data_IF_832720848461
#
_entry.id   IF_832720848461
#
_cell.length_a   1.000
_cell.length_b   1.000
_cell.length_c   1.000
_cell.angle_alpha   90.00
_cell.angle_beta   90.00
_cell.angle_gamma   90.00
#
_symmetry.space_group_name_H-M   'P 1'
#
loop_
_entity.id
_entity.type
_entity.pdbx_description
1 polymer ?
#
# COMPACT_ATOMS: atom_id res chain seq x y z
N UNK A 1 -12.88 -44.99 -47.98
CA UNK A 1 -13.51 -43.59 -47.05
C UNK A 1 -12.62 -43.96 -45.76
N UNK A 2 -11.60 -42.63 -45.58
CA UNK A 2 -10.66 -42.74 -44.35
C UNK A 2 -11.43 -41.74 -43.98
N UNK A 3 -11.82 -41.81 -42.23
CA UNK A 3 -12.15 -41.33 -41.55
C UNK A 3 -11.15 -40.44 -40.41
N UNK A 4 -11.11 -39.37 -40.65
CA UNK A 4 -10.22 -38.15 -40.17
C UNK A 4 -10.52 -37.97 -38.58
N UNK A 5 -9.65 -38.65 -38.02
CA UNK A 5 -10.54 -38.48 -36.14
C UNK A 5 -9.26 -36.76 -35.60
N UNK A 6 -10.21 -35.94 -35.78
CA UNK A 6 -9.78 -34.41 -35.14
C UNK A 6 -9.64 -34.73 -33.46
N UNK A 7 -8.18 -34.75 -33.19
CA UNK A 7 -8.09 -34.56 -31.52
C UNK A 7 -8.22 -33.18 -31.39
N UNK A 8 -9.19 -32.89 -30.70
CA UNK A 8 -9.82 -31.30 -30.07
C UNK A 8 -8.75 -31.28 -28.77
N UNK A 9 -7.43 -31.40 -28.67
CA UNK A 9 -6.58 -30.52 -27.29
C UNK A 9 -7.53 -29.64 -26.35
N UNK A 10 -8.10 -29.67 -25.30
CA UNK A 10 -8.70 -28.36 -24.57
C UNK A 10 -7.56 -28.63 -23.69
N UNK A 11 -7.06 -27.37 -23.66
CA UNK A 11 -6.42 -26.05 -22.95
C UNK A 11 -6.32 -25.94 -21.89
N UNK A 12 -6.84 -26.74 -20.64
CA UNK A 12 -7.06 -26.37 -19.52
C UNK A 12 -6.12 -25.71 -18.86
N UNK A 13 -6.51 -23.97 -19.27
CA UNK A 13 -5.91 -22.54 -18.13
C UNK A 13 -6.26 -22.67 -16.32
N UNK A 14 -5.51 -23.27 -16.07
CA UNK A 14 -5.73 -23.87 -14.75
C UNK A 14 -5.25 -22.22 -14.30
N UNK A 15 -6.37 -21.06 -14.11
CA UNK A 15 -6.54 -20.07 -13.01
C UNK A 15 -5.67 -20.69 -11.86
N UNK A 16 -4.80 -19.96 -10.95
CA UNK A 16 -4.10 -20.36 -9.93
C UNK A 16 -4.68 -19.83 -9.27
N UNK A 17 -5.12 -20.89 -8.43
CA UNK A 17 -5.77 -21.09 -7.11
C UNK A 17 -5.18 -19.95 -6.40
N UNK A 18 -5.39 -18.66 -6.14
CA UNK A 18 -5.29 -17.31 -4.97
C UNK A 18 -5.47 -18.14 -3.34
N UNK A 19 -4.84 -19.15 -3.01
CA UNK A 19 -4.54 -20.14 -1.76
C UNK A 19 -4.48 -19.67 -0.92
N UNK A 20 -4.10 -18.59 -0.68
CA UNK A 20 -3.34 -17.91 0.48
C UNK A 20 -3.89 -16.21 0.52
N UNK A 21 -4.72 -16.06 0.05
CA UNK A 21 -5.46 -14.49 0.05
C UNK A 21 -6.51 -14.55 0.52
N UNK A 22 -6.77 -13.34 2.03
CA UNK A 22 -7.80 -13.55 2.76
C UNK A 22 -8.67 -12.86 2.62
N UNK A 23 -8.58 -11.60 1.82
CA UNK A 23 -9.18 -10.30 1.72
C UNK A 23 -8.54 -9.41 0.69
N UNK A 24 -9.53 -8.91 -0.12
CA UNK A 24 -9.26 -7.92 -0.68
C UNK A 24 -9.90 -6.38 -0.93
N UNK A 25 -9.58 -5.38 -0.56
CA UNK A 25 -10.22 -3.78 -0.62
C UNK A 25 -9.37 -3.19 -1.24
N UNK A 26 -9.27 -3.29 -2.73
CA UNK A 26 -8.57 -3.14 -3.81
C UNK A 26 -9.54 -2.07 -4.96
N UNK A 27 -10.87 -1.52 -4.25
CA UNK A 27 -11.73 -1.23 -4.94
C UNK A 27 -12.08 -1.82 -6.50
N UNK A 28 -11.82 -2.49 -7.42
CA UNK A 28 -12.10 -3.14 -8.43
C UNK A 28 -13.31 -3.51 -8.77
N UNK A 29 -14.32 -3.66 -7.80
CA UNK A 29 -15.84 -3.28 -7.64
C UNK A 29 -16.67 -1.84 -8.19
N UNK A 30 -15.74 -0.62 -8.13
CA UNK A 30 -16.09 0.67 -8.29
C UNK A 30 -16.59 0.86 -7.26
N UNK A 31 -16.84 0.40 -5.95
CA UNK A 31 -17.84 0.92 -4.88
C UNK A 31 -16.53 0.24 -3.61
N UNK A 32 -17.07 0.93 -2.70
CA UNK A 32 -16.65 0.77 -1.09
C UNK A 32 -16.92 -0.98 -0.76
N UNK A 33 -17.63 -1.04 -1.19
CA UNK A 33 -18.67 -2.48 -0.98
C UNK A 33 -17.84 -3.47 0.02
N UNK A 34 -16.24 -3.81 -0.54
CA UNK A 34 -15.17 -4.61 -0.06
C UNK A 34 -15.03 -4.70 1.47
N UNK A 35 -15.55 -3.04 1.83
CA UNK A 35 -14.80 -2.66 3.40
C UNK A 35 -15.67 -2.88 4.07
N UNK A 36 -16.04 -3.21 5.88
CA UNK A 36 -17.41 -3.14 6.47
C UNK A 36 -17.88 -2.32 6.84
N UNK A 37 -17.38 -1.22 6.46
CA UNK A 37 -18.05 0.16 6.87
C UNK A 37 -17.34 1.66 6.81
N UNK A 38 -17.36 2.84 7.21
CA UNK A 38 -16.52 4.21 7.02
C UNK A 38 -17.15 4.64 8.29
N UNK A 39 -16.16 5.40 8.81
CA UNK A 39 -16.45 7.02 9.75
C UNK A 39 -15.94 7.75 8.81
N UNK A 40 -17.14 8.80 7.94
CA UNK A 40 -16.86 9.74 7.17
C UNK A 40 -18.12 10.66 7.73
N UNK A 41 -17.68 11.77 7.35
CA UNK A 41 -18.87 12.82 7.54
C UNK A 41 -20.20 12.97 6.11
N UNK A 42 -19.53 13.16 4.74
CA UNK A 42 -20.62 12.66 3.28
C UNK A 42 -19.82 11.78 2.81
N UNK A 43 -20.73 11.42 1.84
CA UNK A 43 -20.07 10.33 0.18
C UNK A 43 -18.70 11.02 -0.20
N UNK A 44 -18.91 12.08 -0.42
CA UNK A 44 -17.71 13.37 -0.90
C UNK A 44 -16.29 12.84 -0.59
N UNK A 45 -16.15 12.66 0.74
CA UNK A 45 -15.02 12.64 1.45
C UNK A 45 -14.27 11.35 1.06
N UNK A 46 -14.89 9.82 0.98
CA UNK A 46 -14.57 8.70 0.45
C UNK A 46 -15.30 8.39 -0.83
N UNK A 47 -14.44 8.81 -2.09
CA UNK A 47 -15.03 8.65 -3.64
C UNK A 47 -14.19 7.59 -4.17
N UNK A 48 -14.53 6.71 -4.34
CA UNK A 48 -13.45 5.64 -5.65
C UNK A 48 -14.20 6.47 -6.93
N UNK A 49 -12.85 6.23 -7.59
CA UNK A 49 -12.39 7.35 -8.61
C UNK A 49 -11.89 6.68 -9.93
N UNK A 50 -11.48 6.68 -10.76
CA UNK A 50 -10.66 5.98 -11.94
C UNK A 50 -9.90 6.48 -12.42
N UNK A 51 -9.24 7.65 -11.71
CA UNK A 51 -7.77 8.37 -11.50
C UNK A 51 -7.70 9.03 -10.48
N UNK A 52 -6.71 9.55 -10.45
CA UNK A 52 -5.24 8.71 -10.46
C UNK A 52 -5.11 7.05 -9.72
N UNK A 53 -4.64 6.06 -10.54
CA UNK A 53 -4.96 4.74 -10.03
C UNK A 53 -3.89 3.85 -10.27
N UNK A 54 -3.33 3.20 -9.32
CA UNK A 54 -1.95 2.64 -9.61
C UNK A 54 -1.64 0.91 -9.48
N UNK A 55 -3.11 0.37 -9.95
CA UNK A 55 -3.45 -0.86 -10.55
C UNK A 55 -4.63 -1.03 -10.62
N UNK A 56 -5.22 -1.93 -12.03
CA UNK A 56 -6.32 -2.22 -11.64
C UNK A 56 -7.66 -0.74 -12.55
N UNK A 57 -8.77 -0.76 -12.42
CA UNK A 57 -9.19 0.64 -13.09
C UNK A 57 -9.43 1.92 -11.76
N UNK A 58 -10.00 1.13 -10.72
CA UNK A 58 -10.37 1.95 -9.56
C UNK A 58 -9.11 2.32 -8.37
N UNK A 59 -9.51 3.22 -7.26
CA UNK A 59 -8.80 4.01 -6.46
C UNK A 59 -9.58 4.37 -5.29
N UNK A 60 -9.23 4.41 -4.42
CA UNK A 60 -10.46 5.25 -3.16
C UNK A 60 -9.42 6.86 -3.13
N UNK A 61 -10.25 8.03 -3.14
CA UNK A 61 -9.44 9.00 -2.79
C UNK A 61 -10.25 9.52 -1.44
N UNK A 62 -9.49 9.30 -0.27
CA UNK A 62 -9.92 9.79 0.49
C UNK A 62 -9.56 11.63 0.75
N UNK A 63 -10.47 12.09 1.29
CA UNK A 63 -10.45 13.95 1.38
C UNK A 63 -10.75 14.28 3.25
N UNK A 64 -10.08 15.31 3.75
CA UNK A 64 -10.18 15.56 4.97
C UNK A 64 -9.61 17.08 4.69
N UNK A 65 -11.20 17.46 5.63
CA UNK A 65 -10.87 19.13 5.72
C UNK A 65 -11.03 19.52 7.10
N UNK A 66 -10.65 20.53 7.64
CA UNK A 66 -10.98 20.48 9.04
C UNK A 66 -12.30 20.61 9.68
N UNK A 67 -12.62 20.33 10.76
CA UNK A 67 -13.62 20.05 11.48
C UNK A 67 -15.09 18.46 10.58
N UNK A 68 -13.59 17.57 9.85
CA UNK A 68 -14.54 16.28 9.27
C UNK A 68 -14.69 15.97 10.76
N UNK A 69 -15.13 15.52 11.74
CA UNK A 69 -15.54 14.75 12.50
C UNK A 69 -16.79 14.00 12.80
N UNK A 70 -16.95 12.62 12.37
CA UNK A 70 -18.08 11.97 11.89
C UNK A 70 -18.71 11.40 13.63
N UNK A 71 -17.86 11.26 14.39
CA UNK A 71 -17.73 10.44 15.95
C UNK A 71 -17.82 11.08 16.83
N UNK A 72 -17.41 12.49 16.86
CA UNK A 72 -17.00 13.51 17.86
C UNK A 72 -16.15 12.84 18.59
N UNK A 73 -14.93 12.80 18.02
CA UNK A 73 -13.87 12.42 18.79
C UNK A 73 -12.65 13.10 18.27
N UNK A 74 -11.45 12.67 18.75
CA UNK A 74 -10.43 13.66 18.67
C UNK A 74 -10.19 13.61 17.04
N UNK A 75 -9.66 14.84 16.61
CA UNK A 75 -9.13 15.01 15.48
C UNK A 75 -10.27 14.76 13.93
N UNK A 76 -9.73 15.05 12.94
CA UNK A 76 -10.73 15.10 11.81
C UNK A 76 -10.06 14.11 11.09
N UNK A 77 -11.19 13.34 10.55
CA UNK A 77 -10.99 12.20 10.04
C UNK A 77 -12.09 11.71 8.43
N UNK A 78 -11.80 10.88 7.76
CA UNK A 78 -12.76 10.02 6.57
C UNK A 78 -11.75 9.11 6.37
N UNK A 79 -12.12 7.77 7.02
CA UNK A 79 -11.37 6.39 6.47
C UNK A 79 -12.81 5.24 6.61
N UNK A 80 -12.21 4.60 5.82
CA UNK A 80 -12.94 3.22 5.49
C UNK A 80 -12.97 2.36 6.80
N UNK A 81 -13.46 0.99 7.17
CA UNK A 81 -13.53 0.47 8.25
C UNK A 81 -13.25 -1.84 7.75
N UNK A 82 -12.32 -1.96 7.83
CA UNK A 82 -12.71 -3.65 7.60
C UNK A 82 -12.31 -4.14 9.04
N UNK A 83 -13.15 -4.95 9.91
CA UNK A 83 -13.22 -5.60 10.43
C UNK A 83 -12.69 -6.85 10.56
N UNK A 84 -11.35 -6.74 10.43
CA UNK A 84 -10.84 -8.22 10.44
C UNK A 84 -10.37 -9.04 11.20
N UNK A 85 -10.70 -8.18 12.35
CA UNK A 85 -10.39 -9.00 13.83
C UNK A 85 -9.05 -9.67 14.01
N UNK A 86 -8.08 -9.14 13.99
CA UNK A 86 -7.30 -9.83 14.16
C UNK A 86 -6.63 -10.36 15.42
N UNK A 87 -6.82 -11.48 15.50
CA UNK A 87 -5.94 -11.92 17.11
C UNK A 87 -4.64 -11.93 17.57
N UNK A 88 -4.33 -12.20 18.77
CA UNK A 88 -2.57 -12.80 19.63
C UNK A 88 -2.73 -14.16 18.81
N UNK A 89 -1.51 -14.78 18.19
CA UNK A 89 -0.57 -15.33 17.32
C UNK A 89 -1.08 -15.33 15.98
N UNK A 90 -2.08 -14.47 15.56
CA UNK A 90 -2.43 -14.69 13.54
C UNK A 90 -1.47 -14.18 13.47
N UNK A 91 -0.83 -14.60 11.46
CA UNK A 91 0.06 -13.87 11.14
C UNK A 91 -0.26 -13.35 9.80
N UNK A 92 0.37 -12.14 9.22
CA UNK A 92 -0.42 -12.18 7.88
C UNK A 92 0.64 -10.95 7.14
N UNK A 93 0.42 -11.13 5.65
CA UNK A 93 1.23 -9.98 4.71
C UNK A 93 -0.05 -9.00 4.22
N UNK A 94 0.04 -7.92 4.62
CA UNK A 94 -0.94 -6.89 3.87
C UNK A 94 0.28 -5.98 2.50
N UNK A 95 -0.33 -5.59 1.65
CA UNK A 95 0.20 -4.86 0.84
C UNK A 95 -0.74 -4.00 0.16
N UNK A 96 -0.23 -2.89 -0.28
CA UNK A 96 -1.42 -1.85 -0.33
C UNK A 96 -0.07 -0.43 -0.89
N UNK A 97 -0.79 0.13 -1.55
CA UNK A 97 -0.84 1.60 -2.12
C UNK A 97 -1.00 2.74 -1.97
N UNK A 98 -0.45 3.53 -1.54
CA UNK A 98 -1.02 5.14 -0.84
C UNK A 98 -0.15 6.23 -2.20
N UNK A 99 -0.87 7.17 -2.51
CA UNK A 99 -0.34 8.59 -3.30
C UNK A 99 -0.75 9.48 -2.25
N UNK A 100 0.30 10.82 -2.18
CA UNK A 100 -0.77 11.91 -1.46
C UNK A 100 -0.56 12.64 -2.48
N UNK A 101 -1.49 13.82 -2.64
CA UNK A 101 -1.99 14.84 -3.60
C UNK A 101 -0.55 15.81 -3.23
N UNK A 102 -0.36 16.31 -4.87
CA UNK A 102 0.37 17.37 -4.69
C UNK A 102 0.97 18.07 -4.03
N UNK A 103 -0.60 18.82 -3.12
CA UNK A 103 -0.36 19.72 -2.19
C UNK A 103 -0.82 19.56 -1.17
N UNK A 104 -0.24 18.19 -0.99
CA UNK A 104 -0.69 17.16 0.31
C UNK A 104 -0.46 18.59 1.70
N UNK A 105 -0.40 18.77 2.77
CA UNK A 105 0.30 19.60 4.16
C UNK A 105 1.14 18.66 4.57
N UNK A 106 2.19 19.77 4.75
CA UNK A 106 3.38 19.85 5.42
C UNK A 106 3.23 20.34 6.94
N UNK A 107 3.09 19.59 7.61
CA UNK A 107 2.56 20.02 9.57
C UNK A 107 3.41 19.01 9.82
N UNK A 108 3.82 20.28 11.31
CA UNK A 108 4.59 19.17 12.29
C UNK A 108 3.60 18.61 12.99
N UNK A 109 2.72 17.91 12.52
CA UNK A 109 1.86 16.46 13.75
C UNK A 109 1.02 15.67 12.73
N UNK A 110 0.78 14.77 13.50
CA UNK A 110 0.02 13.90 12.86
C UNK A 110 -0.61 13.49 11.84
N UNK A 111 -0.53 12.86 10.62
CA UNK A 111 -1.64 12.80 9.66
C UNK A 111 -1.71 10.76 9.03
N UNK A 112 -2.23 10.07 9.84
CA UNK A 112 -2.62 9.03 9.38
C UNK A 112 -3.51 8.61 8.44
N UNK A 113 -2.71 7.96 7.76
CA UNK A 113 -3.19 7.37 6.18
C UNK A 113 -3.13 5.99 5.98
N UNK A 114 -3.06 4.77 7.10
CA UNK A 114 -3.42 3.86 7.39
C UNK A 114 -2.85 2.97 8.69
N UNK A 115 -3.70 2.51 9.38
CA UNK A 115 -3.59 2.11 10.88
C UNK A 115 -4.48 0.20 11.40
N UNK A 116 -4.01 -0.10 12.03
CA UNK A 116 -4.74 -1.02 13.05
C UNK A 116 -4.69 -0.91 13.91
N UNK A 117 -6.13 -0.25 14.24
CA UNK A 117 -6.56 0.40 15.37
C UNK A 117 -7.16 -0.92 16.54
N UNK A 118 -7.39 -1.36 17.87
CA UNK A 118 -7.64 -2.08 18.89
C UNK A 118 -9.39 -2.07 18.54
N UNK A 119 -9.85 -3.18 18.81
CA UNK A 119 -11.84 -3.24 19.10
C UNK A 119 -11.82 -2.19 20.77
N UNK A 120 -12.92 -2.00 21.28
CA UNK A 120 -12.69 -1.12 22.01
C UNK A 120 -13.02 0.35 21.59
N UNK A 121 -12.74 0.85 22.90
CA UNK A 121 -12.54 2.51 22.82
C UNK A 121 -11.51 3.13 23.52
N UNK A 122 -11.05 4.07 22.79
CA UNK A 122 -9.86 5.11 23.24
C UNK A 122 -8.66 4.53 23.18
N UNK A 123 -7.50 5.65 23.05
CA UNK A 123 -6.30 5.40 22.51
C UNK A 123 -5.67 5.45 21.26
N UNK A 124 -4.25 4.71 20.91
CA UNK A 124 -3.68 5.49 19.87
C UNK A 124 -3.52 3.66 19.58
N UNK A 125 -3.64 3.45 18.09
CA UNK A 125 -3.64 2.43 17.74
C UNK A 125 -2.39 1.63 17.77
N UNK A 126 -2.78 0.35 18.31
CA UNK A 126 -1.16 -0.40 18.16
C UNK A 126 -0.64 -0.68 16.90
N UNK A 127 -0.92 -0.13 15.38
CA UNK A 127 -0.18 -0.11 14.25
C UNK A 127 -0.56 0.96 13.49
N UNK A 128 0.69 1.84 13.25
CA UNK A 128 0.10 3.37 12.69
C UNK A 128 0.99 4.01 11.82
N UNK A 129 0.92 3.49 10.18
CA UNK A 129 1.17 4.33 9.27
C UNK A 129 0.66 6.21 9.36
N UNK A 130 1.88 7.14 9.25
CA UNK A 130 0.97 8.21 9.56
C UNK A 130 2.10 9.43 8.54
N UNK A 131 1.94 10.29 8.39
CA UNK A 131 3.10 11.64 7.71
C UNK A 131 3.32 12.08 8.82
N UNK A 132 4.49 13.13 8.90
CA UNK A 132 5.23 13.83 10.71
C UNK A 132 5.73 15.10 9.86
N UNK A 133 5.01 16.03 9.32
CA UNK A 133 6.16 17.30 8.52
C UNK A 133 6.48 16.84 7.55
N UNK A 134 7.55 16.26 6.79
CA UNK A 134 7.99 15.87 5.19
C UNK A 134 8.20 14.26 5.84
N UNK A 135 8.24 13.71 6.37
CA UNK A 135 8.27 12.16 6.77
C UNK A 135 7.47 11.21 6.73
N UNK A 136 7.40 10.04 6.03
CA UNK A 136 6.36 9.02 6.47
C UNK A 136 7.37 8.22 7.47
N UNK A 137 6.28 7.76 8.53
CA UNK A 137 6.43 7.09 9.58
C UNK A 137 5.33 5.64 9.94
N UNK A 138 6.75 4.59 10.45
CA UNK A 138 5.45 3.24 11.08
C UNK A 138 5.71 3.53 12.62
N UNK A 139 4.71 3.71 13.21
CA UNK A 139 4.95 3.46 14.91
C UNK A 139 3.75 2.20 15.24
N UNK A 140 4.40 2.10 16.22
CA UNK A 140 3.80 0.92 17.37
C UNK A 140 3.57 1.08 18.65
N UNK A 141 2.77 0.94 18.92
CA UNK A 141 1.90 0.86 20.26
C UNK A 141 2.29 2.44 20.97
N UNK A 142 1.49 2.91 20.04
CA UNK A 142 2.27 4.34 20.37
C UNK A 142 3.25 5.38 20.90
N UNK A 143 4.91 4.87 20.79
CA UNK A 143 5.97 4.69 21.53
C UNK A 143 7.13 4.24 20.77
N UNK A 144 6.67 3.62 19.96
CA UNK A 144 8.01 2.71 19.36
C UNK A 144 8.27 3.40 17.58
N UNK A 145 8.92 4.09 17.12
CA UNK A 145 9.11 4.52 15.26
C UNK A 145 10.03 3.16 15.42
N UNK A 146 9.39 2.46 14.39
CA UNK A 146 10.23 1.52 13.96
C UNK A 146 10.40 2.06 12.22
N UNK A 147 10.24 3.29 11.75
CA UNK A 147 10.56 3.06 10.85
C UNK A 147 10.64 4.68 10.24
N UNK A 148 11.21 5.40 9.38
CA UNK A 148 10.90 6.73 8.77
C UNK A 148 11.43 6.72 7.15
N UNK A 149 10.92 7.48 6.25
CA UNK A 149 11.29 7.98 5.32
C UNK A 149 10.33 8.63 4.87
N UNK A 150 11.33 9.59 3.37
CA UNK A 150 11.11 11.25 3.24
C UNK A 150 9.45 10.86 2.41
N UNK A 151 8.80 11.78 2.68
CA UNK A 151 7.50 11.98 2.09
C UNK A 151 7.44 12.36 0.42
N UNK A 152 7.02 11.79 -0.66
CA UNK A 152 6.92 12.08 -1.57
C UNK A 152 5.67 12.44 -2.34
N UNK A 153 5.44 13.27 -2.76
CA UNK A 153 3.59 13.98 -3.51
C UNK A 153 3.72 13.60 -4.31
N UNK A 154 2.51 13.34 -5.04
CA UNK A 154 2.19 12.85 -6.63
C UNK A 154 2.59 11.90 -6.85
N UNK A 155 2.89 10.49 -6.32
CA UNK A 155 4.11 9.43 -6.64
C UNK A 155 2.88 7.94 -5.78
N UNK A 156 3.08 7.11 -6.13
CA UNK A 156 2.39 5.77 -5.85
C UNK A 156 3.16 5.37 -4.56
N UNK A 157 3.41 5.63 -2.99
CA UNK A 157 4.22 4.42 -2.55
C UNK A 157 3.46 3.06 -2.34
N UNK A 158 4.43 2.25 -2.95
CA UNK A 158 4.17 0.67 -2.11
C UNK A 158 4.36 0.12 -0.91
N UNK A 159 3.84 -0.44 -0.14
CA UNK A 159 3.92 -1.13 1.46
C UNK A 159 3.30 -2.33 1.28
N UNK A 160 4.46 -3.37 1.60
CA UNK A 160 4.09 -4.74 2.17
C UNK A 160 4.47 -5.28 3.12
N UNK A 161 3.50 -5.00 4.33
CA UNK A 161 4.01 -5.18 5.69
C UNK A 161 3.28 -6.39 6.25
N UNK A 162 4.63 -7.36 6.64
CA UNK A 162 4.20 -8.54 7.25
C UNK A 162 4.47 -8.72 8.73
N UNK A 163 2.99 -9.03 9.75
CA UNK A 163 3.18 -8.95 10.93
C UNK A 163 2.61 -10.38 11.58
N UNK A 164 3.24 -10.47 12.63
CA UNK A 164 2.58 -11.54 13.80
C UNK A 164 2.37 -10.60 14.81
N UNK A 165 0.35 -10.83 14.95
CA UNK A 165 0.34 -10.60 16.05
C UNK A 165 0.19 -10.93 17.26
N UNK A 166 0.52 -9.84 18.04
CA UNK A 166 1.17 -10.22 19.65
C UNK A 166 1.40 -9.14 20.86
N UNK A 167 0.60 -8.91 22.20
CA UNK A 167 0.88 -8.66 23.32
C UNK A 167 2.39 -8.49 23.40
N UNK A 168 3.09 -10.03 23.46
CA UNK A 168 4.17 -10.01 23.62
C UNK A 168 5.38 -10.24 22.76
N UNK A 169 6.20 -9.19 23.19
CA UNK A 169 7.22 -8.33 22.25
C UNK A 169 8.55 -9.71 22.20
N UNK A 170 8.38 -11.05 23.03
CA UNK A 170 9.26 -12.03 21.82
C UNK A 170 8.51 -12.45 21.17
N UNK A 171 7.19 -12.59 21.12
CA UNK A 171 6.66 -13.30 19.91
C UNK A 171 5.93 -12.64 18.85
N UNK A 172 5.55 -11.43 19.18
CA UNK A 172 5.23 -10.51 18.28
C UNK A 172 6.44 -10.22 17.41
N UNK A 173 6.47 -9.63 15.84
CA UNK A 173 7.03 -9.36 15.02
C UNK A 173 6.26 -8.39 14.22
N UNK A 174 7.84 -7.56 13.29
CA UNK A 174 6.85 -6.80 11.96
C UNK A 174 8.17 -6.95 10.84
N UNK A 175 7.96 -6.91 9.81
CA UNK A 175 8.57 -6.80 8.51
C UNK A 175 7.89 -5.74 7.58
N UNK A 176 8.79 -4.93 6.91
CA UNK A 176 8.45 -3.95 5.90
C UNK A 176 8.77 -3.55 5.09
N UNK A 177 8.60 -3.92 4.13
CA UNK A 177 9.11 -3.52 2.40
C UNK A 177 8.16 -2.28 1.92
N UNK A 178 8.97 -1.06 1.49
CA UNK A 178 8.36 0.40 1.12
C UNK A 178 9.18 0.70 -0.32
N UNK A 179 8.62 0.46 -1.26
CA UNK A 179 8.77 0.83 -2.61
C UNK A 179 9.55 -0.73 -3.02
N UNK A 180 9.41 -1.99 -2.95
CA UNK A 180 9.78 -3.22 -2.95
C UNK A 180 11.12 -3.79 -2.33
N UNK A 181 12.08 -2.02 -1.83
CA UNK A 181 12.77 -3.15 -0.77
C UNK A 181 12.60 -2.85 0.79
N UNK A 182 13.38 -3.90 1.07
CA UNK A 182 13.19 -4.33 2.50
C UNK A 182 13.36 -3.38 3.37
N UNK A 183 12.84 -2.44 4.31
CA UNK A 183 13.31 -1.01 5.00
C UNK A 183 13.02 -1.71 6.82
N UNK A 184 12.61 -2.32 6.77
CA UNK A 184 12.89 -3.44 8.14
C UNK A 184 12.51 -4.82 7.63
N UNK A 185 13.88 -5.23 8.42
CA UNK A 185 13.90 -6.44 8.58
C UNK A 185 13.25 -6.99 9.68
N UNK A 186 12.91 -8.35 9.43
CA UNK A 186 12.26 -8.99 11.08
C UNK A 186 13.07 -8.40 12.33
N UNK A 187 11.60 -7.76 12.60
CA UNK A 187 11.90 -7.39 14.16
C UNK A 187 11.00 -7.91 15.53
N UNK A 188 11.35 -8.24 16.22
CA UNK A 188 10.61 -8.58 17.49
C UNK A 188 10.36 -7.34 18.12
N UNK A 189 8.74 -7.39 18.49
CA UNK A 189 8.16 -6.27 19.27
C UNK A 189 6.91 -6.26 19.47
N UNK A 190 5.68 -5.88 20.51
CA UNK A 190 4.69 -5.81 20.72
C UNK A 190 4.14 -5.11 19.43
N UNK A 191 2.80 -6.05 19.01
CA UNK A 191 2.26 -5.01 17.51
C UNK A 191 0.72 -4.91 17.93
N UNK A 192 -0.26 -5.90 18.88
CA UNK A 192 -1.02 -5.59 19.49
C UNK A 192 -1.05 -5.09 20.97
N UNK A 193 -2.46 -4.91 21.71
CA UNK A 193 -2.51 -4.70 22.86
C UNK A 193 -3.34 -6.06 23.59
N UNK A 194 -2.83 -6.13 24.87
CA UNK A 194 -3.18 -7.56 25.56
C UNK A 194 -4.55 -7.60 25.66
N UNK A 195 -5.37 -7.78 25.16
CA UNK A 195 -6.75 -8.38 25.36
C UNK A 195 -7.76 -8.19 24.12
N UNK A 196 -7.03 -7.41 23.33
CA UNK A 196 -8.13 -6.91 22.21
C UNK A 196 -7.41 -7.08 21.09
N UNK A 197 -8.69 -7.43 20.33
CA UNK A 197 -8.36 -7.82 18.73
C UNK A 197 -8.34 -6.34 17.74
N UNK A 198 -7.47 -6.47 16.58
CA UNK A 198 -6.95 -5.16 15.44
C UNK A 198 -8.33 -5.41 14.66
N UNK A 199 -8.52 -4.31 13.65
CA UNK A 199 -9.23 -3.93 12.74
C UNK A 199 -8.13 -3.23 11.65
N UNK A 200 -8.49 -2.91 10.89
CA UNK A 200 -7.77 -1.96 9.75
C UNK A 200 -8.87 -0.96 9.53
N UNK A 201 -7.96 0.18 9.73
CA UNK A 201 -8.57 1.65 9.23
C UNK A 201 -7.93 2.15 7.71
N UNK A 202 -8.61 2.64 6.86
CA UNK A 202 -8.25 3.08 5.33
C UNK A 202 -8.83 4.36 4.84
N UNK A 203 -7.67 5.44 5.04
CA UNK A 203 -8.52 6.15 4.60
C UNK A 203 -7.45 7.82 4.79
N UNK A 204 -7.74 8.67 5.43
CA UNK A 204 -7.05 9.79 6.44
C UNK A 204 -7.50 10.62 7.83
N UNK A 205 -7.03 10.34 8.45
CA UNK A 205 -6.98 10.95 9.86
C UNK A 205 -6.16 11.55 10.92
N UNK A 206 -6.19 13.02 10.96
CA UNK A 206 -5.43 13.81 11.15
C UNK A 206 -5.71 14.61 12.17
N UNK A 207 -4.69 15.21 12.87
CA UNK A 207 -4.55 16.77 13.65
C UNK A 207 -5.90 17.46 13.24
N UNK A 208 -6.18 17.64 14.56
CA UNK A 208 -7.45 19.06 14.12
C UNK A 208 -7.48 19.89 14.16
N UNK A 209 -5.90 20.40 14.25
CA UNK A 209 -5.12 22.02 14.21
C UNK A 209 -5.25 22.30 12.80
N UNK A 210 -4.90 21.16 12.10
CA UNK A 210 -4.36 21.22 10.65
C UNK A 210 -5.80 21.84 9.77
N UNK A 211 -5.81 23.24 9.35
CA UNK A 211 -6.79 23.89 8.20
C UNK A 211 -7.31 23.51 7.08
N UNK A 212 -5.46 23.02 6.53
CA UNK A 212 -5.40 22.63 5.14
C UNK A 212 -6.00 21.53 4.99
N UNK A 213 -7.14 21.40 3.48
CA UNK A 213 -7.20 20.21 2.90
C UNK A 213 -6.63 19.27 2.80
N UNK A 214 -6.99 17.86 2.88
CA UNK A 214 -5.79 16.70 3.04
C UNK A 214 -6.61 15.92 2.06
N UNK A 215 -5.86 15.46 0.72
CA UNK A 215 -6.16 14.21 -0.01
C UNK A 215 -5.42 13.08 0.22
N UNK A 216 -5.43 11.97 -0.05
CA UNK A 216 -4.82 11.06 -0.13
C UNK A 216 -5.60 9.83 -1.09
N UNK A 217 -4.59 9.12 -1.81
CA UNK A 217 -5.55 7.92 -2.69
C UNK A 217 -4.82 7.18 -2.01
N UNK A 218 -5.30 5.64 -2.20
CA UNK A 218 -5.47 4.23 -1.70
C UNK A 218 -5.81 3.37 -3.06
N UNK A 219 -4.82 2.63 -2.77
CA UNK A 219 -5.34 1.64 -4.31
C UNK A 219 -4.39 0.07 -3.90
N UNK A 220 -4.80 -1.31 -4.73
CA UNK A 220 -4.61 -2.51 -4.62
C UNK A 220 -4.07 -3.21 -2.61
N UNK A 221 -5.17 -3.15 -2.02
CA UNK A 221 -5.31 -3.88 -0.23
C UNK A 221 -5.75 -5.10 -0.58
N UNK A 222 -4.63 -5.65 -0.10
CA UNK A 222 -4.49 -7.35 -0.28
C UNK A 222 -4.28 -7.40 1.23
N UNK A 223 -4.91 -8.79 1.56
CA UNK A 223 -4.30 -9.16 2.90
C UNK A 223 -4.11 -10.68 2.38
N UNK A 224 -3.02 -11.29 2.76
CA UNK A 224 -2.79 -12.95 2.61
C UNK A 224 -2.28 -13.47 3.71
N UNK A 225 -1.47 -14.62 3.46
CA UNK A 225 -1.23 -15.79 4.68
C UNK A 225 0.06 -16.02 3.78
N UNK A 226 0.55 -15.05 3.16
CA UNK A 226 2.00 -15.66 2.11
C UNK A 226 2.51 -14.54 1.44
N UNK A 227 3.85 -14.44 1.89
CA UNK A 227 4.28 -13.04 0.99
C UNK A 227 3.82 -13.49 -0.68
N UNK A 228 4.14 -14.48 -1.79
CA UNK A 228 3.97 -14.76 -2.87
C UNK A 228 2.10 -14.39 -3.09
N UNK A 229 1.38 -14.65 -2.66
CA UNK A 229 0.26 -13.88 -2.84
C UNK A 229 -0.01 -12.50 -2.63
N UNK A 230 0.44 -11.63 -1.75
CA UNK A 230 0.16 -10.36 -2.05
C UNK A 230 1.19 -9.67 -3.32
N UNK A 231 2.41 -10.53 -3.59
CA UNK A 231 3.36 -9.85 -5.07
C UNK A 231 2.61 -10.18 -6.36
N UNK A 232 2.95 -8.88 -7.17
CA UNK A 232 1.99 -9.11 -8.69
C UNK A 232 2.46 -10.56 -8.96
N UNK A 233 1.43 -10.81 -9.93
CA UNK A 233 1.79 -12.27 -10.49
C UNK A 233 3.12 -12.24 -11.35
N UNK A 234 3.95 -13.03 -11.51
CA UNK A 234 4.90 -12.94 -12.48
C UNK A 234 4.34 -12.76 -13.55
N UNK A 235 5.29 -11.88 -14.78
CA UNK A 235 5.14 -11.76 -16.03
C UNK A 235 5.02 -12.95 -16.98
N UNK A 236 3.82 -12.88 -18.02
CA UNK A 236 3.64 -14.19 -18.65
C UNK A 236 5.14 -14.77 -19.53
N UNK A 237 5.49 -16.01 -19.43
CA UNK A 237 6.70 -16.40 -20.44
C UNK A 237 6.54 -15.81 -21.50
N UNK A 238 7.53 -15.36 -22.28
CA UNK A 238 7.87 -14.51 -23.63
C UNK A 238 7.04 -16.04 -24.70
N UNK A 239 6.44 -15.42 -25.76
CA UNK A 239 5.85 -16.43 -26.66
C UNK A 239 6.84 -17.14 -27.26
N UNK A 240 7.15 -18.09 -27.49
CA UNK A 240 7.43 -18.85 -27.93
C UNK A 240 8.26 -19.12 -28.86
N UNK A 241 9.47 -18.85 -29.64
CA UNK A 241 10.55 -18.05 -30.90
C UNK A 241 9.17 -18.94 -32.03
N UNK A 242 9.65 -18.03 -32.90
CA UNK A 242 8.60 -18.49 -34.29
C UNK A 242 9.34 -20.02 -34.34
N UNK A 243 8.95 -20.97 -34.62
CA UNK A 243 9.70 -22.28 -35.46
C UNK A 243 10.41 -22.01 -36.50
N UNK A 244 11.54 -22.24 -36.65
CA UNK A 244 11.76 -22.33 -37.92
C UNK A 244 11.26 -22.53 -39.32
N UNK A 245 10.87 -21.82 -40.25
CA UNK A 245 9.46 -22.07 -41.26
C UNK A 245 10.16 -23.40 -41.48
N UNK A 246 10.04 -24.70 -41.34
CA UNK A 246 10.60 -25.91 -42.60
C UNK A 246 10.61 -25.50 -44.29
N UNK A 247 11.69 -24.52 -44.68
CA UNK A 247 12.54 -25.06 -45.78
C UNK A 247 10.92 -24.84 -47.28
N UNK A 248 11.60 -23.39 -47.44
CA UNK A 248 11.59 -23.22 -48.47
C UNK A 248 12.42 -23.78 -49.54
N UNK A 249 12.15 -24.50 -50.54
CA UNK A 249 12.93 -25.66 -51.33
C UNK A 249 14.15 -24.13 -52.09
N UNK A 250 15.13 -24.25 -51.90
CA UNK A 250 16.49 -23.25 -52.13
C UNK A 250 16.20 -23.25 -53.78
N UNK A 251 15.99 -22.51 -54.55
CA UNK A 251 15.95 -22.88 -56.17
C UNK A 251 17.45 -23.00 -56.62
N UNK A 252 16.98 -24.25 -57.12
CA UNK A 252 18.40 -25.06 -58.10
C UNK A 252 18.84 -23.97 -59.12
N UNK A 253 20.13 -23.88 -59.09
CA UNK A 253 20.62 -22.56 -59.80
C UNK A 253 20.46 -23.16 -61.33
N UNK A 254 19.96 -22.14 -61.84
CA UNK A 254 20.10 -22.41 -63.59
C UNK A 254 21.15 -21.85 -64.13
N UNK A 255 21.91 -23.20 -65.06
CA UNK A 255 23.00 -23.16 -65.61
C UNK A 255 22.82 -22.07 -66.86
N UNK A 256 23.56 -21.19 -67.02
CA UNK A 256 23.78 -20.61 -68.30
C UNK A 256 23.33 -19.56 -68.77
N UNK A 257 23.93 -18.49 -68.46
CA UNK A 257 23.92 -17.09 -69.68
C UNK A 257 25.65 -16.19 -69.14
N UNK A 258 25.93 -15.76 -70.19
CA UNK A 258 27.05 -15.53 -69.84
C UNK A 258 27.17 -13.88 -70.02
N UNK A 259 28.17 -13.39 -68.73
CA UNK A 259 27.95 -11.93 -68.27
C UNK A 259 28.50 -11.27 -69.30
N UNK A 260 27.80 -10.01 -69.75
CA UNK A 260 28.50 -9.11 -70.49
C UNK A 260 29.70 -8.40 -69.98
N UNK A 261 31.04 -7.86 -70.62
CA UNK A 261 31.98 -7.00 -70.40
C UNK A 261 32.16 -6.05 -70.03
N UNK A 262 32.66 -5.28 -68.84
CA UNK A 262 32.59 -4.43 -68.11
C UNK A 262 32.90 -2.97 -69.14
N UNK A 263 32.20 -2.00 -68.58
CA UNK A 263 32.43 -0.81 -69.68
C UNK A 263 33.68 0.35 -68.48
N UNK A 264 34.17 1.08 -68.77
CA UNK A 264 35.27 1.92 -68.37
C UNK A 264 34.65 2.89 -67.50
N UNK A 265 36.00 2.81 -66.23
CA UNK A 265 36.02 3.77 -66.07
C UNK A 265 35.55 5.33 -65.48
N UNK A 266 35.19 5.78 -64.26
CA UNK A 266 34.50 7.03 -63.38
C UNK A 266 35.45 6.76 -62.54
N UNK A 267 36.38 8.29 -62.18
CA UNK A 267 37.28 8.77 -61.29
C UNK A 267 36.58 9.15 -59.85
N UNK A 268 37.13 9.36 -58.53
CA UNK A 268 36.11 9.37 -57.59
C UNK A 268 36.35 10.52 -57.20
N UNK A 269 35.49 11.34 -56.95
CA UNK A 269 35.08 13.00 -56.61
C UNK A 269 35.51 13.13 -54.82
N UNK A 270 36.43 14.22 -55.05
CA UNK A 270 36.94 14.42 -53.25
C UNK A 270 35.57 14.71 -52.09
N UNK A 271 36.41 14.27 -50.64
CA UNK A 271 35.46 14.75 -49.91
C UNK A 271 35.41 15.37 -49.13
N UNK A 272 34.61 16.37 -49.08
CA UNK A 272 34.69 17.47 -48.33
C UNK A 272 34.83 17.43 -46.57
N UNK A 273 34.87 18.32 -45.86
CA UNK A 273 35.35 17.94 -44.43
C UNK A 273 33.87 17.97 -43.66
N UNK A 274 34.30 16.89 -43.03
CA UNK A 274 33.06 17.01 -41.66
C UNK A 274 33.14 17.67 -40.74
N UNK A 275 32.18 18.56 -40.24
CA UNK A 275 31.57 19.41 -39.32
C UNK A 275 31.45 18.56 -38.03
N UNK A 276 32.39 19.21 -36.83
CA UNK A 276 32.83 18.20 -35.45
C UNK A 276 30.92 18.62 -34.92
N UNK A 277 30.96 17.29 -33.72
CA UNK A 277 29.82 17.63 -33.05
C UNK A 277 29.70 18.56 -31.88
N UNK A 278 28.53 19.11 -30.77
CA UNK A 278 29.08 20.15 -29.79
C UNK A 278 29.52 19.24 -29.06
N UNK A 279 30.43 19.96 -27.90
CA UNK A 279 31.07 19.07 -27.16
C UNK A 279 30.11 18.68 -25.87
N UNK A 280 30.56 17.74 -25.29
CA UNK A 280 30.20 16.95 -23.94
C UNK A 280 31.01 17.82 -22.66
N UNK A 281 30.27 18.41 -21.77
CA UNK A 281 30.24 19.31 -20.33
C UNK A 281 31.60 18.29 -19.67
N UNK A 282 32.58 18.62 -19.51
CA UNK A 282 33.90 18.13 -18.69
C UNK A 282 33.27 18.22 -17.21
N UNK A 283 33.85 17.31 -16.52
CA UNK A 283 33.92 17.48 -14.90
C UNK A 283 34.75 18.11 -13.67
N UNK A 284 33.58 18.66 -12.95
CA UNK A 284 34.60 19.89 -12.31
C UNK A 284 36.14 19.28 -11.35
N UNK A 285 37.28 19.94 -11.80
CA UNK A 285 38.59 19.52 -11.03
C UNK A 285 38.39 19.25 -9.73
N UNK A 286 39.37 18.74 -9.22
CA UNK A 286 39.76 18.51 -8.06
C UNK A 286 40.10 19.74 -7.27
N UNK A 287 40.41 19.58 -6.20
CA UNK A 287 40.67 20.42 -5.03
C UNK A 287 41.46 20.15 -3.83
N UNK A 288 42.57 20.31 -3.78
CA UNK A 288 43.61 19.68 -2.57
C UNK A 288 43.19 19.87 -1.54
N UNK A 289 43.67 18.71 -0.14
CA UNK A 289 43.95 18.50 0.76
C UNK A 289 43.58 19.39 1.79
N UNK A 290 42.94 19.12 2.73
CA UNK A 290 42.70 20.01 4.06
C UNK A 290 43.03 18.84 5.36
N UNK A 291 43.85 19.24 6.16
CA UNK A 291 44.71 18.61 7.24
C UNK A 291 42.94 17.58 7.99
N UNK A 292 43.77 16.67 8.66
CA UNK A 292 42.97 15.84 9.62
C UNK A 292 42.56 16.58 11.00
N UNK A 293 41.01 16.74 11.17
CA UNK A 293 40.74 17.62 12.29
C UNK A 293 40.27 16.30 13.00
N UNK A 294 40.66 16.65 14.31
CA UNK A 294 40.29 16.35 15.28
C UNK A 294 37.85 15.43 15.27
N UNK A 295 38.27 14.05 15.64
CA UNK A 295 36.47 13.79 15.53
C UNK A 295 36.25 13.71 16.96
N UNK A 296 35.35 14.89 17.02
CA UNK A 296 34.45 15.41 18.32
C UNK A 296 33.58 14.32 18.69
N UNK A 297 33.18 13.66 19.41
CA UNK A 297 32.03 13.08 19.39
C UNK A 297 30.44 13.74 19.21
N UNK A 298 29.88 13.15 18.39
CA UNK A 298 28.67 13.15 18.27
C UNK A 298 27.33 13.82 19.25
N UNK A 299 27.09 14.95 18.93
CA UNK A 299 26.70 14.80 20.31
C UNK A 299 24.54 14.15 20.21
N UNK A 300 24.79 13.29 21.08
CA UNK A 300 24.24 12.66 22.21
C UNK A 300 22.53 13.31 21.87
N UNK A 301 21.47 12.94 21.29
CA UNK A 301 20.37 13.13 20.88
C UNK A 301 19.97 12.42 21.98
N UNK A 302 19.48 13.82 22.86
CA UNK A 302 18.80 13.50 24.65
C UNK A 302 17.42 13.08 23.82
N UNK A 303 16.50 11.85 23.70
CA UNK A 303 15.37 11.98 23.39
C UNK A 303 14.46 12.12 24.14
N UNK A 304 14.05 13.86 23.41
CA UNK A 304 12.67 14.45 24.08
C UNK A 304 11.53 14.10 23.66
N UNK A 305 11.08 13.18 24.76
CA UNK A 305 9.85 12.12 24.36
C UNK A 305 8.98 13.00 23.35
N UNK A 306 8.21 12.25 22.76
CA UNK A 306 7.37 12.45 21.07
C UNK A 306 6.32 12.80 22.15
N UNK A 307 5.64 14.08 22.36
CA UNK A 307 4.38 14.27 23.10
C UNK A 307 3.55 14.26 21.63
N UNK A 308 3.62 13.93 20.32
CA UNK A 308 2.77 13.77 19.46
C UNK A 308 2.00 12.83 19.10
N UNK A 309 1.72 11.79 20.32
CA UNK A 309 0.88 10.76 19.88
C UNK A 309 -0.93 11.49 19.92
N UNK A 310 -1.52 11.03 19.09
CA UNK A 310 -2.86 11.32 19.20
C UNK A 310 -3.64 11.13 20.36
N UNK A 311 -3.95 11.92 21.48
CA UNK A 311 -4.38 12.29 23.04
C UNK A 311 -5.36 10.94 22.85
N UNK A 312 -4.96 9.84 23.99
CA UNK A 312 -5.71 9.15 24.30
C UNK A 312 -7.16 9.78 25.00
N UNK A 313 -8.46 9.90 24.19
CA UNK A 313 -8.97 10.93 24.68
C UNK A 313 -10.32 10.04 25.46
N UNK A 314 -11.01 9.97 26.57
CA UNK A 314 -11.76 8.83 26.81
C UNK A 314 -13.46 9.15 26.28
N UNK A 315 -13.80 8.14 25.21
CA UNK A 315 -15.09 8.19 24.55
C UNK A 315 -16.11 7.97 26.23
N UNK A 316 -16.80 9.39 26.07
CA UNK A 316 -18.01 9.12 27.13
C UNK A 316 -18.51 7.98 26.50
N UNK A 317 -19.07 7.24 27.56
CA UNK A 317 -19.82 5.89 27.35
C UNK A 317 -21.00 6.51 27.14
N UNK A 318 -22.24 6.92 26.35
CA UNK A 318 -23.54 6.93 25.72
C UNK A 318 -23.94 5.49 26.09
N UNK A 319 -24.12 5.43 27.68
CA UNK A 319 -24.95 4.55 28.23
C UNK A 319 -26.64 5.29 27.63
N UNK A 320 -26.95 4.04 26.61
CA UNK A 320 -28.38 3.72 26.29
C UNK A 320 -29.13 3.79 27.22
N UNK A 321 -30.24 4.59 27.42
CA UNK A 321 -31.01 4.12 28.49
C UNK A 321 -32.28 2.97 28.30
N UNK A 322 -31.94 1.68 28.16
CA UNK A 322 -32.83 1.00 27.62
C UNK A 322 -32.56 0.04 28.56
N UNK A 323 -32.55 -0.63 29.80
CA UNK A 323 -32.66 -1.86 30.22
C UNK A 323 -33.11 -1.37 31.93
N UNK A 324 -34.37 -0.86 31.87
CA UNK A 324 -34.72 -1.07 33.24
C UNK A 324 -36.84 -0.57 33.05
N UNK A 325 -37.34 -1.62 32.21
CA UNK A 325 -38.55 -1.55 32.40
C UNK A 325 -39.21 -3.29 32.55
N UNK A 326 -38.63 -4.18 32.99
CA UNK A 326 -39.27 -5.54 32.54
C UNK A 326 -38.68 -6.44 34.00
N UNK A 327 -39.49 -5.81 34.96
CA UNK A 327 -39.50 -6.63 36.61
C UNK A 327 -40.24 -5.97 37.23
N UNK A 328 -41.62 -5.71 37.14
CA UNK A 328 -42.83 -5.53 38.21
C UNK A 328 -43.90 -5.56 37.37
N UNK A 329 -43.76 -7.40 36.74
CA UNK A 329 -44.88 -7.62 35.93
C UNK A 329 -45.63 -8.88 36.44
N UNK A 330 -45.07 -9.90 37.64
CA UNK A 330 -45.42 -11.25 37.81
C UNK A 330 -45.58 -11.28 38.95
N UNK A 331 -46.20 -10.74 39.58
CA UNK A 331 -46.61 -10.75 41.29
C UNK A 331 -47.98 -10.61 41.60
N UNK A 332 -49.13 -11.21 41.28
CA UNK A 332 -50.51 -10.45 40.97
C UNK A 332 -51.42 -11.26 40.76
N UNK A 333 -51.24 -12.84 40.45
CA UNK A 333 -51.99 -13.56 39.61
C UNK A 333 -51.78 -15.47 40.50
N UNK A 334 -52.10 -15.12 41.64
CA UNK A 334 -51.99 -16.10 42.37
C UNK A 334 -53.13 -16.26 44.06
N UNK A 335 -54.41 -15.42 43.74
CA UNK A 335 -55.30 -15.84 45.02
C UNK A 335 -56.51 -15.50 44.49
N UNK A 336 -57.01 -16.33 43.81
CA UNK A 336 -58.56 -16.31 43.70
C UNK A 336 -58.84 -17.79 43.14
N UNK A 337 -59.22 -18.78 43.84
CA UNK A 337 -59.70 -20.09 44.04
C UNK A 337 -60.10 -20.50 44.94
N UNK A 338 -60.77 -20.25 45.71
CA UNK A 338 -61.49 -21.24 47.05
C UNK A 338 -62.56 -20.27 47.34
N UNK A 339 -63.61 -20.72 46.35
CA UNK A 339 -64.93 -21.11 47.42
C UNK A 339 -66.03 -21.50 46.15
#
# INVERSE_FOLDING_TARGET
>A
MRSITVWLAMWLVSSPALAGVVWRGDFETGTRSQYSGAQMVSAERLQVVSSPVAEGRYALKATVIQGDDPINSSGNRNELLYMSNETAGAEYYYRWKVMFAPDFPSVPTWQLFTQWHHDGCCGSPPVEFFVHGEQLRLRLTASITAWTAPLVRGVWHEFIFHVKWSPDPSVGFIELWHNKEQVVPRRSLATMYAGTKNYLKLGLYRNESISQVGVVYHDGFIMATRLEDVLPPPPPPPPPAPTPDAGTPTPTPDAGTPAPAPAPGESPSPSGPATPAPGEPAPPANVPGGTPGTVEPAPQVIDSGDSDAPPAFGCAASGSPFAVLALLGLLGALRSRRR
#
